data_IF_674100897946
#
_entry.id   IF_674100897946
#
_cell.length_a   1.000
_cell.length_b   1.000
_cell.length_c   1.000
_cell.angle_alpha   90.00
_cell.angle_beta   90.00
_cell.angle_gamma   90.00
#
_symmetry.space_group_name_H-M   'P 1'
#
loop_
_entity.id
_entity.type
_entity.pdbx_description
1 polymer ?
#
# COMPACT_ATOMS: atom_id res chain seq x y z
N UNK A 1 -29.53 14.17 -43.76
CA UNK A 1 -28.52 14.56 -42.88
C UNK A 1 -27.28 14.74 -42.41
N UNK A 2 -26.79 15.72 -43.11
CA UNK A 2 -25.42 16.11 -43.73
C UNK A 2 -24.44 16.62 -42.81
N UNK A 3 -23.49 16.36 -42.65
CA UNK A 3 -22.14 17.99 -42.21
C UNK A 3 -22.65 19.20 -41.24
N UNK A 4 -23.45 19.71 -41.15
CA UNK A 4 -23.76 20.72 -39.94
C UNK A 4 -23.95 20.01 -38.58
N UNK A 5 -24.80 18.73 -38.91
CA UNK A 5 -24.79 18.08 -37.34
C UNK A 5 -23.59 17.64 -36.89
N UNK A 6 -22.81 17.15 -37.83
CA UNK A 6 -21.43 16.36 -37.66
C UNK A 6 -21.14 18.08 -37.21
N UNK A 7 -20.46 18.80 -37.51
CA UNK A 7 -19.62 19.84 -37.12
C UNK A 7 -20.06 20.39 -36.05
N UNK A 8 -21.72 20.84 -36.04
CA UNK A 8 -22.04 20.77 -34.09
C UNK A 8 -21.78 20.05 -33.34
N UNK A 9 -22.11 18.59 -33.37
CA UNK A 9 -21.63 17.86 -32.40
C UNK A 9 -19.88 17.82 -32.18
N UNK A 10 -19.45 17.86 -32.96
CA UNK A 10 -17.54 17.72 -32.94
C UNK A 10 -17.34 19.00 -32.51
N UNK A 11 -17.87 20.17 -32.59
CA UNK A 11 -17.44 21.50 -31.85
C UNK A 11 -18.36 21.49 -30.78
N UNK A 12 -19.37 20.99 -29.98
CA UNK A 12 -19.30 20.45 -28.90
C UNK A 12 -18.65 19.51 -27.87
N UNK A 13 -18.55 18.58 -28.51
CA UNK A 13 -16.93 18.04 -27.99
C UNK A 13 -15.80 18.80 -27.63
N UNK A 14 -15.26 19.31 -28.82
CA UNK A 14 -14.20 20.12 -28.35
C UNK A 14 -14.07 21.24 -27.35
N UNK A 15 -15.77 22.09 -27.50
CA UNK A 15 -16.07 22.59 -26.53
C UNK A 15 -15.83 22.02 -24.84
N UNK A 16 -16.75 20.62 -25.12
CA UNK A 16 -16.64 19.87 -23.84
C UNK A 16 -15.39 19.24 -23.27
N UNK A 17 -14.98 19.06 -24.09
CA UNK A 17 -13.43 18.66 -24.08
C UNK A 17 -12.33 19.71 -22.80
N UNK A 18 -12.18 20.90 -23.93
CA UNK A 18 -11.39 21.95 -23.46
C UNK A 18 -11.93 22.70 -21.93
N UNK A 19 -12.77 22.55 -21.51
CA UNK A 19 -13.55 22.68 -20.01
C UNK A 19 -13.49 21.38 -19.54
N UNK A 20 -13.10 20.43 -19.64
CA UNK A 20 -12.59 19.37 -19.03
C UNK A 20 -11.02 19.55 -18.79
N UNK A 21 -10.43 19.68 -19.89
CA UNK A 21 -9.11 19.76 -19.26
C UNK A 21 -8.08 21.01 -18.58
N UNK A 22 -9.01 22.29 -18.89
CA UNK A 22 -9.27 23.23 -17.51
C UNK A 22 -9.14 23.04 -16.27
N UNK A 23 -10.69 22.08 -16.06
CA UNK A 23 -10.82 21.61 -14.91
C UNK A 23 -9.97 20.75 -14.22
N UNK A 24 -9.04 19.91 -14.94
CA UNK A 24 -8.21 18.49 -14.83
C UNK A 24 -6.92 19.39 -14.40
N UNK A 25 -6.29 20.12 -15.30
CA UNK A 25 -5.33 21.00 -15.21
C UNK A 25 -5.18 21.85 -13.51
N UNK A 26 -6.55 22.25 -13.24
CA UNK A 26 -6.28 23.01 -11.60
C UNK A 26 -6.14 22.33 -10.37
N UNK A 27 -6.20 20.69 -11.33
CA UNK A 27 -6.02 19.44 -10.11
C UNK A 27 -4.37 19.49 -10.05
N UNK A 28 -3.37 19.64 -11.32
CA UNK A 28 -2.23 19.45 -11.13
C UNK A 28 -1.60 20.58 -10.50
N UNK A 29 -1.63 20.10 -8.92
CA UNK A 29 -0.67 21.38 -8.57
C UNK A 29 0.91 21.99 -9.06
N UNK A 30 1.29 23.32 -9.44
CA UNK A 30 2.50 23.69 -9.66
C UNK A 30 3.94 23.22 -8.58
N UNK A 31 4.63 22.51 -9.76
CA UNK A 31 5.78 21.43 -9.41
C UNK A 31 5.49 20.88 -8.82
N UNK A 32 4.23 19.71 -8.91
CA UNK A 32 4.01 18.67 -7.97
C UNK A 32 4.73 17.29 -9.09
N UNK A 33 5.07 17.38 -10.23
CA UNK A 33 5.40 16.91 -10.83
C UNK A 33 7.23 16.88 -10.92
N UNK A 34 7.79 16.21 -11.18
CA UNK A 34 9.10 16.45 -11.05
C UNK A 34 9.78 15.18 -11.45
N UNK A 35 10.88 15.20 -12.10
CA UNK A 35 12.14 14.10 -12.88
C UNK A 35 12.36 13.23 -11.89
N UNK A 36 12.95 12.20 -11.97
CA UNK A 36 13.42 11.01 -11.54
C UNK A 36 14.14 9.99 -12.15
N UNK A 37 14.92 9.65 -11.92
CA UNK A 37 15.53 8.03 -12.12
C UNK A 37 15.53 7.17 -10.80
N UNK A 38 15.29 5.87 -12.06
CA UNK A 38 15.34 4.84 -11.38
C UNK A 38 16.76 3.54 -12.01
N UNK A 39 17.52 3.19 -11.09
CA UNK A 39 18.43 2.39 -11.30
C UNK A 39 17.73 1.32 -12.50
N UNK A 40 18.78 0.91 -13.39
CA UNK A 40 18.35 -0.83 -13.67
C UNK A 40 17.68 -1.93 -13.17
N UNK A 41 16.24 -2.49 -13.51
CA UNK A 41 15.82 -3.17 -12.64
C UNK A 41 16.46 -4.21 -12.69
N UNK A 42 16.99 -5.38 -11.42
CA UNK A 42 18.07 -5.91 -11.47
C UNK A 42 17.36 -7.48 -12.05
N UNK A 43 18.44 -8.37 -12.71
CA UNK A 43 18.02 -9.20 -13.28
C UNK A 43 17.16 -10.40 -12.20
N UNK A 44 16.28 -11.37 -13.10
CA UNK A 44 15.42 -12.56 -12.09
C UNK A 44 16.66 -13.49 -12.56
N UNK A 45 17.54 -13.67 -11.09
CA UNK A 45 18.17 -14.55 -11.17
C UNK A 45 18.68 -15.22 -10.03
N UNK A 46 19.19 -15.92 -9.16
CA UNK A 46 19.92 -16.27 -7.79
C UNK A 46 18.58 -16.72 -6.80
N UNK A 47 18.73 -15.68 -6.09
CA UNK A 47 17.09 -15.37 -5.14
C UNK A 47 15.98 -15.00 -6.33
N UNK A 48 16.03 -14.39 -6.50
CA UNK A 48 14.85 -13.52 -7.70
C UNK A 48 14.86 -14.46 -9.19
N UNK A 49 14.79 -15.88 -9.49
CA UNK A 49 15.14 -16.48 -10.32
C UNK A 49 13.32 -17.06 -10.18
N UNK A 50 12.61 -16.65 -11.37
CA UNK A 50 11.30 -16.99 -11.77
C UNK A 50 10.92 -18.14 -11.43
N UNK A 51 9.74 -18.28 -10.93
CA UNK A 51 8.97 -19.90 -10.55
C UNK A 51 7.76 -19.37 -10.94
N UNK A 52 6.76 -20.64 -10.57
CA UNK A 52 5.48 -20.46 -10.48
C UNK A 52 4.65 -20.83 -9.30
N UNK A 53 4.89 -20.29 -7.98
CA UNK A 53 4.48 -21.01 -6.93
C UNK A 53 3.53 -20.19 -6.84
N UNK A 54 3.16 -19.05 -7.45
CA UNK A 54 1.99 -18.27 -6.91
C UNK A 54 0.55 -18.98 -7.70
N UNK A 55 1.08 -19.53 -8.77
CA UNK A 55 -0.16 -20.56 -9.48
C UNK A 55 -0.81 -21.57 -8.49
N UNK A 56 -0.08 -21.91 -7.74
CA UNK A 56 -1.20 -22.85 -6.71
C UNK A 56 -1.99 -22.11 -5.40
N UNK A 57 -1.89 -21.49 -5.73
CA UNK A 57 -2.88 -20.60 -4.81
C UNK A 57 -4.05 -21.08 -4.60
N UNK A 58 -4.81 -21.39 -3.39
CA UNK A 58 -6.41 -21.01 -3.37
C UNK A 58 -7.12 -19.89 -2.94
N UNK A 59 -8.14 -19.87 -3.14
CA UNK A 59 -9.01 -18.60 -3.23
C UNK A 59 -9.98 -18.97 -1.77
N UNK A 60 -10.20 -17.82 -0.97
CA UNK A 60 -10.84 -17.45 -0.03
C UNK A 60 -11.99 -16.35 -0.34
N UNK A 61 -13.28 -16.83 -0.41
CA UNK A 61 -14.50 -15.78 -0.63
C UNK A 61 -14.53 -15.24 -2.20
N UNK A 62 -14.06 -15.86 -3.08
CA UNK A 62 -13.58 -15.64 -4.46
C UNK A 62 -14.81 -14.76 -5.11
N UNK A 63 -15.14 -13.85 -5.81
CA UNK A 63 -16.17 -12.91 -6.01
C UNK A 63 -17.27 -12.47 -5.57
N UNK A 64 -16.82 -12.85 -3.72
CA UNK A 64 -17.53 -12.34 -2.63
C UNK A 64 -17.04 -11.27 -1.92
N UNK A 65 -16.12 -10.61 -1.85
CA UNK A 65 -15.15 -9.44 -1.72
C UNK A 65 -14.79 -8.77 -2.86
N UNK A 66 -13.98 -7.80 -2.61
CA UNK A 66 -13.01 -6.92 -3.55
C UNK A 66 -12.21 -6.10 -2.90
N UNK A 67 -10.93 -5.82 -3.11
CA UNK A 67 -9.48 -5.77 -2.39
C UNK A 67 -9.25 -5.64 -1.28
N UNK A 68 -8.97 -6.66 -0.40
CA UNK A 68 -9.39 -7.39 0.40
C UNK A 68 -7.43 -6.95 0.74
N UNK A 69 -6.94 -5.56 0.56
CA UNK A 69 -6.03 -5.38 0.90
C UNK A 69 -4.52 -5.40 1.57
N UNK A 70 -5.10 -5.18 3.32
CA UNK A 70 -4.62 -5.73 3.94
C UNK A 70 -5.21 -5.96 4.89
N UNK A 71 -4.78 -7.02 6.39
CA UNK A 71 -5.59 -8.30 6.66
C UNK A 71 -4.73 -8.86 8.14
N UNK A 72 -4.86 -9.22 9.17
CA UNK A 72 -4.91 -9.99 10.43
C UNK A 72 -5.25 -11.50 10.24
N UNK A 73 -4.31 -11.99 10.34
CA UNK A 73 -4.74 -13.79 10.22
C UNK A 73 -4.06 -14.11 11.51
N UNK A 74 -5.02 -14.80 12.09
CA UNK A 74 -4.67 -15.52 13.38
C UNK A 74 -5.70 -17.02 13.51
N UNK A 75 -4.77 -17.74 13.22
CA UNK A 75 -5.33 -19.40 12.91
C UNK A 75 -6.39 -19.44 11.67
N UNK A 76 -7.71 -19.64 12.05
CA UNK A 76 -8.60 -19.86 11.20
C UNK A 76 -9.55 -18.43 10.56
N UNK A 77 -8.96 -17.77 11.29
CA UNK A 77 -9.34 -15.96 11.53
C UNK A 77 -8.70 -15.09 10.26
N UNK A 78 -9.75 -14.34 10.17
CA UNK A 78 -8.99 -13.75 8.55
C UNK A 78 -9.69 -12.35 9.36
N UNK A 79 -9.49 -10.80 9.31
CA UNK A 79 -9.68 -9.47 9.33
C UNK A 79 -9.20 -8.61 8.28
N UNK A 80 -10.20 -8.24 7.67
CA UNK A 80 -9.99 -7.35 6.49
C UNK A 80 -10.60 -6.18 6.10
N UNK A 81 -10.44 -5.15 5.64
CA UNK A 81 -10.86 -4.52 4.60
C UNK A 81 -11.41 -4.33 3.46
N UNK A 82 -12.43 -4.57 3.26
CA UNK A 82 -12.90 -4.37 1.39
C UNK A 82 -13.16 -2.85 0.84
N UNK A 83 -12.69 -3.01 -0.67
CA UNK A 83 -13.09 -1.60 -1.34
C UNK A 83 -14.36 -1.06 -0.78
N UNK A 84 -15.33 -1.88 -0.49
CA UNK A 84 -17.28 -1.05 -0.29
C UNK A 84 -16.73 -0.68 0.84
N UNK A 85 -16.01 -0.91 1.61
CA UNK A 85 -15.87 0.28 2.79
C UNK A 85 -16.15 -0.78 4.21
N UNK A 86 -16.19 -2.00 4.15
CA UNK A 86 -16.12 -2.60 5.04
C UNK A 86 -15.09 -3.43 5.94
N UNK A 87 -15.23 -3.14 7.30
CA UNK A 87 -14.01 -4.44 7.84
C UNK A 87 -14.85 -5.75 8.30
N UNK A 88 -14.34 -7.03 7.79
CA UNK A 88 -14.89 -8.13 8.18
C UNK A 88 -14.47 -9.00 8.54
N UNK A 89 -14.78 -10.21 9.67
CA UNK A 89 -13.73 -11.42 10.43
C UNK A 89 -14.67 -12.12 9.70
N UNK A 90 -13.72 -13.46 9.24
CA UNK A 90 -13.74 -14.19 8.30
C UNK A 90 -12.99 -15.23 9.39
N UNK A 91 -13.90 -16.20 9.27
CA UNK A 91 -13.47 -17.73 10.43
C UNK A 91 -13.84 -18.83 9.14
N UNK A 92 -12.83 -19.70 8.61
CA UNK A 92 -12.74 -20.85 7.98
C UNK A 92 -13.66 -20.56 6.55
N UNK A 93 -13.47 -19.04 6.41
CA UNK A 93 -13.62 -18.89 4.67
C UNK A 93 -15.07 -18.47 4.68
N UNK A 94 -15.82 -17.95 5.97
CA UNK A 94 -17.05 -17.59 5.90
C UNK A 94 -16.93 -16.09 6.52
N UNK A 95 -17.65 -15.23 6.24
CA UNK A 95 -17.96 -14.10 6.87
C UNK A 95 -18.79 -14.09 8.19
N UNK A 96 -18.17 -14.19 9.36
CA UNK A 96 -18.86 -14.17 10.17
C UNK A 96 -19.94 -12.78 11.04
N UNK A 97 -18.70 -11.74 10.90
CA UNK A 97 -19.29 -10.09 11.05
C UNK A 97 -18.84 -9.17 10.22
N UNK A 98 -19.40 -8.30 10.62
CA UNK A 98 -19.12 -7.09 9.59
C UNK A 98 -19.04 -5.78 10.09
N UNK A 99 -18.37 -4.97 10.36
CA UNK A 99 -17.96 -3.56 10.52
C UNK A 99 -18.24 -2.40 9.51
N UNK A 100 -18.70 -1.19 9.97
CA UNK A 100 -18.52 0.11 8.55
C UNK A 100 -18.10 1.04 9.08
N UNK A 101 -17.00 1.38 8.72
CA UNK A 101 -16.15 2.71 9.63
C UNK A 101 -17.23 4.28 9.70
N UNK A 102 -17.68 4.70 8.66
CA UNK A 102 -19.13 5.56 8.68
C UNK A 102 -19.86 5.62 9.10
N UNK A 103 -21.32 6.37 8.72
CA UNK A 103 -22.59 6.40 9.38
C UNK A 103 -23.58 6.44 8.20
N UNK A 104 -24.54 5.65 8.39
CA UNK A 104 -26.18 5.72 7.37
C UNK A 104 -25.61 4.63 6.44
N UNK A 105 -27.08 4.44 5.46
CA UNK A 105 -26.91 3.54 4.04
C UNK A 105 -26.47 4.49 2.90
N UNK A 106 -24.99 4.21 2.70
CA UNK A 106 -24.40 4.67 1.67
C UNK A 106 -23.99 3.23 0.26
N UNK A 107 -23.82 3.79 -0.62
CA UNK A 107 -23.86 3.14 -1.85
C UNK A 107 -22.21 3.12 -1.58
N UNK A 108 -21.60 1.93 -1.52
CA UNK A 108 -20.04 2.49 -1.28
C UNK A 108 -19.46 1.48 -2.45
N UNK A 109 -18.03 1.06 -2.74
CA UNK A 109 -17.45 -0.04 -3.52
C UNK A 109 -16.82 0.91 -5.30
N UNK A 110 -16.95 2.60 -5.10
CA UNK A 110 -15.82 2.90 -5.93
C UNK A 110 -15.71 4.09 -5.73
N UNK A 111 -14.17 4.40 -6.23
CA UNK A 111 -13.16 5.76 -6.08
C UNK A 111 -14.29 7.14 -5.87
N UNK A 112 -15.07 7.22 -6.40
CA UNK A 112 -15.96 8.20 -6.13
C UNK A 112 -16.91 8.43 -4.64
N UNK A 113 -17.26 7.66 -4.42
CA UNK A 113 -17.86 6.97 -3.24
C UNK A 113 -16.58 6.49 -1.94
N UNK A 114 -15.58 6.41 -2.28
CA UNK A 114 -14.50 6.25 -0.95
C UNK A 114 -14.52 7.54 -0.06
N UNK A 115 -14.70 8.88 -0.73
CA UNK A 115 -14.11 9.95 -0.04
C UNK A 115 -15.26 10.00 1.26
N UNK A 116 -16.32 9.80 1.30
CA UNK A 116 -17.29 9.57 2.15
C UNK A 116 -18.14 7.98 2.75
N UNK A 117 -17.43 7.23 1.99
CA UNK A 117 -17.59 6.15 2.72
C UNK A 117 -16.74 5.09 3.35
N UNK A 118 -15.51 6.03 2.99
CA UNK A 118 -14.06 5.26 3.54
C UNK A 118 -13.72 4.04 2.75
N UNK A 119 -12.19 4.14 2.98
CA UNK A 119 -11.55 2.56 2.54
C UNK A 119 -10.77 2.49 3.63
N UNK A 120 -10.55 1.07 3.76
CA UNK A 120 -9.79 0.64 4.75
C UNK A 120 -8.77 -0.39 4.04
N UNK A 121 -7.81 0.06 4.62
CA UNK A 121 -6.36 -0.10 3.99
C UNK A 121 -5.60 -0.92 5.15
N UNK A 122 -4.43 -0.43 5.58
CA UNK A 122 -3.46 -0.59 7.08
C UNK A 122 -4.70 -1.17 8.21
N UNK A 123 -4.15 -2.49 8.97
CA UNK A 123 -4.44 -2.59 10.02
C UNK A 123 -3.67 -3.57 10.80
N UNK A 124 -3.74 -3.45 12.06
CA UNK A 124 -2.86 -4.47 12.87
C UNK A 124 -3.43 -4.90 14.29
N UNK A 125 -3.49 -5.85 14.66
CA UNK A 125 -3.79 -6.39 16.16
C UNK A 125 -3.00 -5.36 17.05
N UNK A 126 -3.74 -5.29 18.23
CA UNK A 126 -3.39 -4.04 19.29
C UNK A 126 -3.57 -5.26 20.39
N UNK A 127 -5.02 -5.36 21.06
CA UNK A 127 -5.20 -6.30 21.83
C UNK A 127 -6.34 -7.51 21.57
N UNK A 128 -6.45 -8.72 21.96
CA UNK A 128 -7.62 -9.59 21.85
C UNK A 128 -8.63 -9.51 20.38
N UNK A 129 -9.53 -9.36 20.25
CA UNK A 129 -10.49 -8.61 19.18
C UNK A 129 -9.97 -7.54 18.38
N UNK A 130 -9.58 -6.70 18.93
CA UNK A 130 -9.05 -5.04 18.76
C UNK A 130 -8.53 -5.06 17.62
N UNK A 131 -8.30 -4.32 17.03
CA UNK A 131 -7.61 -3.94 15.88
C UNK A 131 -7.40 -2.28 15.83
N UNK A 132 -6.41 -1.96 15.15
CA UNK A 132 -5.45 -0.48 14.91
C UNK A 132 -6.20 -0.21 13.22
N UNK A 133 -7.05 0.49 12.73
CA UNK A 133 -7.41 0.15 11.34
C UNK A 133 -7.03 1.54 10.67
N UNK A 134 -6.21 1.97 9.54
CA UNK A 134 -6.06 2.53 8.68
C UNK A 134 -6.78 3.03 7.54
N UNK A 135 -7.80 4.39 7.91
CA UNK A 135 -9.00 4.31 6.38
C UNK A 135 -8.13 5.74 5.87
N UNK A 136 -7.95 5.10 4.73
CA UNK A 136 -7.52 6.40 3.02
C UNK A 136 -8.10 7.77 3.23
N UNK A 137 -9.30 8.00 4.00
CA UNK A 137 -10.00 9.13 4.12
C UNK A 137 -10.56 9.26 5.06
N UNK A 138 -10.95 8.38 6.47
CA UNK A 138 -11.58 8.61 7.43
C UNK A 138 -10.92 8.67 8.51
N UNK A 139 -9.56 8.55 8.55
CA UNK A 139 -8.43 8.86 9.98
C UNK A 139 -8.43 7.17 10.21
N UNK A 140 -7.67 6.97 11.57
CA UNK A 140 -7.01 5.84 11.98
C UNK A 140 -8.07 5.38 13.63
N UNK A 141 -8.85 4.32 13.25
CA UNK A 141 -9.61 3.90 14.21
C UNK A 141 -9.34 2.79 15.40
N UNK A 142 -9.68 2.32 16.35
CA UNK A 142 -9.54 1.38 17.07
C UNK A 142 -11.02 0.54 16.47
N UNK A 143 -10.96 -0.38 16.79
CA UNK A 143 -12.39 -1.25 16.44
C UNK A 143 -11.93 -2.68 17.01
N UNK A 144 -13.26 -2.68 17.71
CA UNK A 144 -13.83 -3.88 18.50
C UNK A 144 -14.35 -5.45 17.62
N UNK A 145 -14.51 -5.88 17.39
CA UNK A 145 -14.98 -6.93 16.30
C UNK A 145 -15.81 -7.59 16.92
N UNK A 146 -15.99 -7.92 18.69
CA UNK A 146 -16.64 -8.38 19.54
C UNK A 146 -18.23 -8.07 19.47
N UNK A 147 -17.57 -6.21 20.12
CA UNK A 147 -18.84 -5.16 20.20
C UNK A 147 -19.50 -4.85 19.14
N UNK A 148 -18.06 -4.71 17.89
CA UNK A 148 -18.43 -3.85 16.82
C UNK A 148 -18.56 -2.50 17.52
N UNK A 149 -17.68 -1.76 18.32
CA UNK A 149 -17.54 -0.86 18.49
C UNK A 149 -15.86 0.19 18.05
N UNK A 150 -16.53 1.46 17.72
CA UNK A 150 -15.57 2.40 16.85
C UNK A 150 -14.85 3.50 17.55
N UNK A 151 -13.61 3.74 17.95
CA UNK A 151 -13.43 4.57 18.09
C UNK A 151 -12.28 5.46 17.41
N UNK A 152 -12.32 6.09 17.11
CA UNK A 152 -11.57 7.74 16.19
C UNK A 152 -10.55 7.98 17.03
N UNK A 153 -9.60 7.67 16.33
CA UNK A 153 -7.98 8.04 17.56
C UNK A 153 -6.93 9.75 16.52
N UNK A 154 -7.18 9.34 14.95
CA UNK A 154 -7.09 10.37 14.04
C UNK A 154 -7.88 10.35 13.20
N UNK A 155 -8.22 11.60 13.22
CA UNK A 155 -9.34 12.57 11.99
C UNK A 155 -9.00 12.48 11.03
N UNK A 156 -8.52 12.12 9.73
CA UNK A 156 -7.85 13.11 8.79
C UNK A 156 -8.12 14.22 8.03
N UNK A 157 -9.11 14.58 8.81
CA UNK A 157 -9.65 16.11 8.98
C UNK A 157 -8.55 17.45 9.59
N UNK A 158 -7.90 17.02 10.30
CA UNK A 158 -7.26 17.92 11.31
C UNK A 158 -5.56 17.30 10.95
N UNK A 159 -4.93 18.59 11.10
CA UNK A 159 -3.49 18.77 10.06
C UNK A 159 -2.95 18.53 11.47
N UNK A 160 -1.83 17.59 11.27
CA UNK A 160 -0.35 17.15 11.81
C UNK A 160 0.75 17.98 11.57
N UNK A 161 1.32 18.76 12.23
CA UNK A 161 2.44 19.50 12.11
C UNK A 161 1.85 20.19 10.56
N UNK A 162 0.88 20.39 10.57
CA UNK A 162 0.63 21.64 9.49
C UNK A 162 -0.06 21.27 8.01
N UNK A 163 0.04 19.72 7.79
CA UNK A 163 -0.43 19.20 6.90
C UNK A 163 -1.36 18.30 7.07
N UNK A 164 -2.77 18.22 6.30
CA UNK A 164 -3.75 17.30 6.40
C UNK A 164 -2.78 15.80 6.01
N UNK A 165 -3.40 14.79 6.71
CA UNK A 165 -3.47 13.31 6.32
C UNK A 165 -4.18 12.97 4.83
N UNK A 166 -4.38 13.06 3.72
CA UNK A 166 -4.86 12.68 2.68
C UNK A 166 -4.87 11.80 2.24
N UNK A 167 -3.32 10.52 2.36
CA UNK A 167 -4.09 9.40 1.80
C UNK A 167 -3.08 8.19 3.25
N UNK A 168 -4.07 8.19 4.35
CA UNK A 168 -3.19 7.19 5.06
C UNK A 168 -3.63 5.79 4.59
N UNK A 169 -2.02 4.90 4.75
CA UNK A 169 -1.88 3.55 4.16
C UNK A 169 -1.86 2.89 5.03
N UNK A 170 -0.60 2.30 5.57
CA UNK A 170 -0.42 0.79 6.35
C UNK A 170 -0.01 1.81 7.84
N UNK A 171 -0.29 0.47 8.42
CA UNK A 171 0.17 0.96 10.24
C UNK A 171 0.53 0.37 11.11
N UNK A 172 1.41 0.11 11.60
CA UNK A 172 2.06 -0.85 12.59
C UNK A 172 2.18 -0.49 13.84
N UNK A 173 2.32 -1.35 14.94
CA UNK A 173 1.69 -1.15 16.52
C UNK A 173 3.49 -1.33 16.90
N UNK A 174 4.04 0.15 18.11
CA UNK A 174 5.00 -0.48 18.86
C UNK A 174 4.98 -0.48 20.12
N UNK A 175 3.46 -0.23 20.57
CA UNK A 175 3.06 -0.93 21.91
C UNK A 175 1.05 -0.75 22.46
N UNK A 176 0.97 -1.21 23.31
CA UNK A 176 -0.95 -1.03 23.08
C UNK A 176 -0.95 0.48 23.47
N UNK A 177 0.06 1.12 23.53
CA UNK A 177 -0.29 2.96 23.68
C UNK A 177 0.42 3.45 22.10
N UNK A 178 0.98 3.36 21.22
CA UNK A 178 1.49 3.93 20.53
C UNK A 178 1.84 3.08 19.26
N UNK A 179 1.68 3.82 17.88
CA UNK A 179 0.92 3.16 16.54
C UNK A 179 2.18 4.33 15.81
N UNK A 180 2.35 3.91 14.84
CA UNK A 180 3.06 4.53 13.33
C UNK A 180 2.31 4.50 12.27
N UNK A 181 1.40 5.13 11.67
CA UNK A 181 0.65 4.98 10.21
C UNK A 181 1.31 5.77 9.08
N UNK A 182 1.35 5.70 7.80
CA UNK A 182 1.93 5.87 6.92
C UNK A 182 0.99 6.80 6.23
N UNK A 183 1.29 8.11 5.57
CA UNK A 183 0.37 8.96 4.97
C UNK A 183 1.33 9.32 3.58
N UNK A 184 0.78 8.31 2.39
CA UNK A 184 1.36 8.13 1.27
C UNK A 184 1.11 9.49 0.74
N UNK A 185 0.41 10.80 0.78
CA UNK A 185 1.06 11.86 0.53
C UNK A 185 0.19 12.88 1.08
N UNK A 186 0.65 14.12 1.25
CA UNK A 186 -0.37 15.40 1.85
C UNK A 186 -1.37 16.08 0.69
N UNK A 187 -1.08 15.81 -0.45
CA UNK A 187 -1.71 16.37 -1.19
C UNK A 187 -3.02 15.85 -2.31
N UNK A 188 -2.88 14.82 -2.06
CA UNK A 188 -3.71 13.71 -3.28
C UNK A 188 -4.01 12.18 -2.70
N UNK A 189 -5.38 12.41 -2.21
CA UNK A 189 -5.90 11.48 -1.62
C UNK A 189 -6.02 10.00 -2.27
N UNK A 190 -6.77 9.10 -2.04
CA UNK A 190 -6.90 7.70 -3.00
C UNK A 190 -7.14 7.93 -4.18
N UNK A 191 -8.56 8.39 -4.14
CA UNK A 191 -8.77 8.32 -5.64
C UNK A 191 -8.22 8.75 -6.82
N UNK A 192 -7.48 9.95 -6.45
CA UNK A 192 -6.23 10.39 -7.43
C UNK A 192 -4.90 10.13 -7.01
N UNK A 193 -4.68 8.55 -6.70
CA UNK A 193 -3.43 8.07 -6.49
C UNK A 193 -2.30 8.10 -7.53
N UNK A 194 -2.76 8.20 -8.89
CA UNK A 194 -2.12 8.46 -10.44
C UNK A 194 -1.47 9.58 -10.04
N UNK A 195 -1.91 10.70 -9.35
CA UNK A 195 -1.30 12.13 -9.37
C UNK A 195 0.02 12.09 -8.44
N UNK A 196 -0.27 11.44 -7.60
CA UNK A 196 0.49 11.27 -6.91
C UNK A 196 2.25 10.22 -7.08
N UNK A 197 1.90 9.21 -7.66
CA UNK A 197 2.88 8.35 -8.34
C UNK A 197 3.34 8.97 -9.89
N UNK A 198 2.22 9.46 -10.50
CA UNK A 198 2.69 10.23 -11.69
C UNK A 198 3.66 11.74 -11.42
N UNK A 199 3.47 12.54 -10.19
CA UNK A 199 4.07 13.90 -9.93
C UNK A 199 5.56 13.29 -9.13
N UNK A 200 5.49 12.00 -8.52
CA UNK A 200 6.77 11.83 -7.68
C UNK A 200 7.56 12.78 -6.77
N UNK A 201 6.83 13.83 -6.30
CA UNK A 201 7.79 14.98 -5.32
C UNK A 201 7.89 14.35 -4.24
N UNK A 202 8.01 12.96 -3.58
CA UNK A 202 8.21 12.33 -2.42
C UNK A 202 7.50 13.57 -1.14
N UNK A 203 5.92 13.40 -1.21
CA UNK A 203 4.89 13.87 -0.24
C UNK A 203 4.57 13.11 0.70
N UNK A 204 4.98 12.35 0.41
CA UNK A 204 4.60 10.66 1.80
C UNK A 204 5.61 11.50 3.45
N UNK A 205 4.85 10.62 4.42
CA UNK A 205 5.55 11.11 5.73
C UNK A 205 4.99 9.76 6.48
N UNK A 206 5.49 9.86 7.75
CA UNK A 206 5.11 8.52 9.05
C UNK A 206 4.99 9.07 10.01
N UNK A 207 3.39 8.94 10.51
CA UNK A 207 3.07 9.70 11.40
C UNK A 207 2.97 8.83 12.96
N UNK A 208 3.61 9.24 14.12
CA UNK A 208 3.62 8.55 15.34
C UNK A 208 2.68 8.95 16.31
N UNK A 209 1.90 8.08 16.60
CA UNK A 209 0.47 8.15 17.18
C UNK A 209 0.70 7.83 18.57
N UNK A 210 0.57 8.71 20.22
CA UNK A 210 0.09 7.84 21.44
C UNK A 210 -1.47 8.24 21.16
N UNK A 211 -1.61 7.03 21.90
CA UNK A 211 -3.74 6.51 22.37
C UNK A 211 -4.02 7.24 23.47
N UNK A 212 -3.52 6.88 24.29
CA UNK A 212 -3.43 7.75 25.91
C UNK A 212 -3.57 9.12 26.26
N UNK A 213 -2.99 9.99 24.97
CA UNK A 213 -2.81 11.54 24.86
C UNK A 213 -3.15 12.22 23.46
N UNK A 214 -3.99 11.01 22.75
CA UNK A 214 -4.11 11.98 21.68
C UNK A 214 -3.14 12.49 20.67
N UNK A 215 -2.07 12.55 21.26
CA UNK A 215 -0.85 13.06 20.70
C UNK A 215 -0.48 12.80 19.13
N UNK A 216 -0.24 13.01 17.71
CA UNK A 216 0.33 12.81 16.76
C UNK A 216 1.31 13.88 16.52
N UNK A 217 2.35 13.17 15.84
CA UNK A 217 3.66 13.86 15.67
C UNK A 217 4.39 13.69 14.10
N UNK A 218 4.65 14.15 13.10
CA UNK A 218 5.69 13.34 12.15
C UNK A 218 6.56 13.11 12.30
N UNK A 219 7.47 12.25 12.31
CA UNK A 219 8.75 11.13 12.54
C UNK A 219 9.79 11.26 11.14
N UNK A 220 8.87 11.09 10.22
CA UNK A 220 9.61 10.90 8.79
C UNK A 220 8.92 12.04 7.91
N UNK A 221 9.50 12.72 7.27
CA UNK A 221 8.94 13.48 5.72
C UNK A 221 9.80 13.50 4.59
N UNK A 222 9.07 13.29 3.32
CA UNK A 222 9.70 13.53 2.05
C UNK A 222 9.85 11.94 1.64
N UNK A 223 9.12 10.94 1.60
CA UNK A 223 8.80 10.15 1.41
C UNK A 223 7.62 10.00 0.00
N UNK A 224 8.50 9.31 -1.21
CA UNK A 224 8.00 8.87 -2.20
C UNK A 224 6.87 7.57 -2.08
N UNK A 225 5.75 8.62 -1.87
CA UNK A 225 4.34 7.16 -2.22
C UNK A 225 4.35 6.43 -0.72
N UNK A 226 4.73 6.85 0.32
CA UNK A 226 4.91 5.98 1.60
C UNK A 226 3.82 5.12 2.21
N UNK A 227 3.61 3.87 1.89
CA UNK A 227 3.37 2.76 1.89
C UNK A 227 3.10 2.19 2.85
N UNK A 228 3.83 0.18 2.43
CA UNK A 228 3.48 -0.45 4.10
C UNK A 228 4.59 0.11 4.87
N UNK A 229 4.70 -0.08 5.63
CA UNK A 229 5.50 0.01 7.42
C UNK A 229 5.40 -1.01 8.07
N UNK A 230 6.62 -1.34 8.88
CA UNK A 230 6.66 -2.34 9.86
C UNK A 230 7.74 -2.17 10.98
N UNK A 231 7.62 -2.07 12.27
CA UNK A 231 8.79 -2.43 13.02
C UNK A 231 9.38 -3.61 13.28
N UNK A 232 10.06 -3.17 13.34
CA UNK A 232 11.69 -4.15 13.13
C UNK A 232 12.16 -4.00 14.64
N UNK A 233 12.32 -4.53 15.66
CA UNK A 233 13.08 -4.64 16.99
C UNK A 233 13.99 -6.16 16.72
N UNK A 234 15.22 -5.60 16.75
CA UNK A 234 16.33 -6.69 17.04
C UNK A 234 16.42 -7.53 17.32
N UNK A 235 15.56 -7.97 18.87
CA UNK A 235 15.17 -9.11 19.65
C UNK A 235 13.99 -10.07 18.92
N UNK A 236 13.30 -9.47 18.19
CA UNK A 236 12.55 -10.53 17.06
C UNK A 236 12.63 -11.61 16.19
N UNK A 237 13.90 -11.92 16.13
CA UNK A 237 14.00 -13.13 15.50
C UNK A 237 14.10 -13.93 16.31
N UNK A 238 13.17 -14.81 16.23
CA UNK A 238 12.88 -16.18 16.87
C UNK A 238 14.18 -17.08 16.54
N UNK A 239 15.07 -17.02 17.72
CA UNK A 239 16.05 -17.74 18.04
C UNK A 239 17.08 -17.70 16.67
N UNK A 240 18.15 -17.40 16.72
CA UNK A 240 18.89 -16.94 16.20
C UNK A 240 19.82 -18.40 15.92
N UNK A 241 20.39 -18.97 14.56
CA UNK A 241 21.35 -20.44 14.59
C UNK A 241 22.29 -20.21 15.61
N UNK A 242 22.41 -21.51 16.03
CA UNK A 242 23.52 -21.38 16.81
C UNK A 242 24.64 -21.22 17.06
N UNK A 243 24.81 -20.87 15.82
CA UNK A 243 26.45 -20.08 14.87
C UNK A 243 26.48 -18.81 15.00
N UNK A 244 24.88 -17.92 15.32
CA UNK A 244 26.01 -16.44 15.78
C UNK A 244 25.81 -15.47 16.83
N UNK A 245 26.88 -15.54 17.29
CA UNK A 245 26.43 -14.56 18.86
C UNK A 245 26.11 -12.90 18.45
N UNK A 246 25.37 -13.25 18.24
CA UNK A 246 24.62 -11.55 17.87
C UNK A 246 24.55 -10.77 18.75
N UNK A 247 25.15 -10.13 19.45
CA UNK A 247 25.39 -9.08 20.49
C UNK A 247 24.00 -8.78 20.55
N UNK A 248 22.84 -9.54 21.33
CA UNK A 248 22.17 -8.92 22.37
C UNK A 248 22.10 -7.33 22.50
N UNK A 249 21.13 -6.20 21.87
CA UNK A 249 20.97 -5.23 22.31
C UNK A 249 19.89 -4.57 22.50
N UNK A 250 19.66 -4.20 24.00
CA UNK A 250 17.71 -4.35 24.17
C UNK A 250 17.08 -2.72 23.45
N UNK A 251 18.16 -2.25 23.09
CA UNK A 251 17.77 -0.92 22.78
C UNK A 251 17.49 -0.54 20.92
N UNK A 252 17.66 -1.35 19.98
CA UNK A 252 17.29 -1.12 19.06
C UNK A 252 15.76 -1.57 18.14
N UNK A 253 15.80 -0.98 18.47
CA UNK A 253 13.60 -1.29 17.79
C UNK A 253 14.22 -0.03 16.48
N UNK A 254 13.40 -0.07 15.12
CA UNK A 254 13.44 0.28 14.71
C UNK A 254 11.99 0.50 13.21
N UNK A 255 11.51 0.96 12.44
CA UNK A 255 10.90 0.59 11.39
C UNK A 255 11.32 0.53 9.89
N UNK A 256 10.59 -0.05 9.29
CA UNK A 256 11.15 0.20 7.76
C UNK A 256 9.97 0.44 7.40
N UNK A 257 9.98 1.71 5.94
CA UNK A 257 8.89 2.12 4.98
C UNK A 257 9.22 1.82 3.55
N UNK A 258 8.07 1.68 2.97
CA UNK A 258 8.09 1.13 2.02
C UNK A 258 7.89 2.83 1.01
N UNK A 259 9.34 2.92 0.10
CA UNK A 259 8.53 4.37 -0.63
C UNK A 259 8.43 3.31 -2.27
N UNK A 260 7.10 3.49 -2.54
CA UNK A 260 6.71 2.98 -3.56
C UNK A 260 7.16 2.99 -4.81
N UNK A 261 7.17 4.61 -5.41
CA UNK A 261 7.60 5.21 -6.54
C UNK A 261 9.24 5.10 -6.37
N UNK A 262 9.79 4.80 -5.37
CA UNK A 262 11.45 4.38 -5.81
C UNK A 262 11.75 3.41 -5.91
N UNK A 263 10.82 2.41 -5.63
CA UNK A 263 11.62 0.72 -5.86
C UNK A 263 12.15 0.49 -4.62
N UNK A 264 12.03 0.63 -3.36
CA UNK A 264 13.26 1.09 -2.31
C UNK A 264 12.28 0.58 -0.85
N UNK A 265 12.83 0.39 0.09
CA UNK A 265 12.75 0.40 1.49
C UNK A 265 13.47 1.06 1.97
N UNK A 266 12.97 2.15 3.44
CA UNK A 266 13.79 2.90 4.28
C UNK A 266 13.97 2.24 5.45
N UNK A 267 14.91 2.40 6.21
CA UNK A 267 14.98 2.25 7.77
C UNK A 267 15.09 3.01 8.66
N UNK A 268 14.10 3.60 9.71
CA UNK A 268 14.57 4.53 10.32
C UNK A 268 14.45 4.28 11.77
N UNK A 269 15.47 4.30 12.64
CA UNK A 269 15.77 4.09 14.08
C UNK A 269 15.10 4.75 14.98
N UNK A 270 13.97 4.33 16.02
CA UNK A 270 13.54 4.89 17.04
C UNK A 270 14.26 4.66 18.71
N UNK A 271 15.37 4.00 18.52
CA UNK A 271 15.84 4.20 19.53
C UNK A 271 17.53 3.99 19.22
N UNK A 272 18.21 4.07 20.32
CA UNK A 272 19.71 3.65 20.08
C UNK A 272 21.08 4.80 19.73
N UNK A 273 21.86 4.52 19.06
CA UNK A 273 23.05 5.24 18.87
C UNK A 273 22.54 6.11 17.83
N UNK A 274 21.57 5.47 16.61
CA UNK A 274 20.95 5.61 15.31
C UNK A 274 19.84 6.12 15.50
N UNK A 275 19.35 6.57 16.55
CA UNK A 275 18.11 7.48 16.68
C UNK A 275 17.98 8.54 16.21
N UNK A 276 16.27 8.37 15.41
CA UNK A 276 16.27 9.34 14.62
C UNK A 276 17.16 9.51 13.35
N UNK A 277 17.14 8.93 12.50
CA UNK A 277 18.40 8.75 11.56
C UNK A 277 17.78 7.33 10.88
N UNK A 278 17.82 8.11 9.17
CA UNK A 278 17.15 6.75 8.09
C UNK A 278 18.32 6.45 7.48
N UNK A 279 18.02 5.45 6.61
CA UNK A 279 19.00 4.54 5.65
C UNK A 279 18.67 4.29 4.54
N UNK A 280 18.80 3.98 3.66
CA UNK A 280 18.59 2.81 2.65
C UNK A 280 18.51 1.25 3.29
N UNK A 281 17.25 0.84 3.34
CA UNK A 281 17.22 -0.42 3.59
C UNK A 281 17.47 -1.50 2.48
N UNK A 282 16.79 -1.44 1.44
CA UNK A 282 16.96 -1.74 -0.01
C UNK A 282 16.48 -0.99 -1.25
N UNK A 283 17.40 -0.97 -1.76
CA UNK A 283 17.19 -0.29 -3.35
C UNK A 283 16.98 -1.14 -4.62
N UNK A 284 16.35 -0.45 -5.25
CA UNK A 284 15.95 -1.24 -6.41
C UNK A 284 15.35 -2.80 -7.05
N UNK A 285 14.22 -2.91 -5.89
CA UNK A 285 13.00 -3.39 -6.01
C UNK A 285 12.89 -4.47 -7.38
N UNK A 286 12.67 -5.13 -7.47
CA UNK A 286 12.38 -5.77 -8.90
C UNK A 286 10.53 -5.19 -9.11
N UNK A 287 9.82 -4.55 -8.58
CA UNK A 287 8.65 -3.95 -8.56
C UNK A 287 8.66 -2.95 -7.28
N UNK A 288 7.23 -2.23 -7.08
CA UNK A 288 6.49 -1.18 -6.65
C UNK A 288 6.56 -1.72 -5.39
N UNK A 289 7.26 -1.92 -4.24
CA UNK A 289 6.58 -2.12 -2.65
C UNK A 289 5.74 -1.75 -2.38
N UNK A 290 4.63 -2.43 -1.62
CA UNK A 290 3.47 -2.21 -1.06
C UNK A 290 3.48 -2.21 0.27
N UNK A 291 2.65 -3.41 0.95
CA UNK A 291 2.80 -3.62 2.59
C UNK A 291 4.09 -4.41 2.70
N UNK A 292 4.59 -4.07 3.89
CA UNK A 292 5.68 -5.17 4.68
C UNK A 292 5.20 -5.85 6.05
N UNK A 293 5.54 -7.12 6.41
CA UNK A 293 4.79 -7.82 7.20
C UNK A 293 6.28 -8.59 7.74
N UNK A 294 6.38 -8.89 8.97
CA UNK A 294 7.32 -9.81 9.95
C UNK A 294 6.35 -11.17 9.58
N UNK A 295 7.35 -11.79 8.83
CA UNK A 295 7.19 -13.46 8.82
C UNK A 295 7.62 -14.32 10.49
N UNK A 296 6.95 -15.36 10.14
CA UNK A 296 7.05 -16.26 11.43
C UNK A 296 8.57 -16.52 11.99
N UNK A 297 9.29 -16.57 10.95
CA UNK A 297 10.72 -17.11 11.02
C UNK A 297 11.87 -15.34 11.28
N UNK A 298 11.35 -14.62 11.23
CA UNK A 298 11.28 -13.25 11.90
C UNK A 298 12.18 -12.55 10.20
N UNK A 299 11.93 -13.22 9.26
CA UNK A 299 12.35 -12.18 7.56
C UNK A 299 11.11 -11.43 7.94
N UNK A 300 11.09 -10.70 6.43
CA UNK A 300 10.35 -9.72 6.03
C UNK A 300 9.51 -10.10 4.68
N UNK A 301 8.29 -10.27 4.47
CA UNK A 301 7.90 -10.10 3.17
C UNK A 301 7.05 -9.45 2.77
N UNK A 302 7.46 -8.64 1.37
CA UNK A 302 6.59 -7.71 0.97
C UNK A 302 5.98 -7.76 -0.31
N UNK A 303 4.31 -6.96 -0.49
CA UNK A 303 4.06 -7.73 -1.82
C UNK A 303 4.39 -6.31 -2.46
N UNK A 304 4.58 -6.86 -3.89
CA UNK A 304 4.91 -5.76 -5.25
C UNK A 304 3.80 -5.65 -6.29
N UNK A 305 3.75 -4.40 -6.55
CA UNK A 305 2.85 -4.17 -7.67
C UNK A 305 3.42 -3.78 -8.97
N UNK A 306 3.53 -4.05 -10.08
CA UNK A 306 3.98 -3.37 -11.27
C UNK A 306 5.61 -4.15 -11.27
N UNK A 307 5.62 -5.12 -12.02
CA UNK A 307 7.03 -5.64 -12.42
C UNK A 307 8.27 -4.72 -13.08
N UNK A 308 9.29 -4.59 -12.60
CA UNK A 308 10.11 -4.00 -13.25
C UNK A 308 11.19 -5.03 -13.79
N UNK A 309 11.33 -5.22 -15.15
CA UNK A 309 12.09 -6.13 -16.14
C UNK A 309 13.11 -5.15 -16.91
N UNK A 310 14.19 -6.00 -16.87
CA UNK A 310 15.00 -5.25 -17.37
C UNK A 310 14.88 -5.73 -18.94
N UNK A 311 15.55 -4.56 -19.46
CA UNK A 311 15.34 -4.71 -20.94
C UNK A 311 13.61 -4.06 -21.57
N UNK A 312 13.03 -4.14 -20.52
CA UNK A 312 11.20 -3.65 -20.70
C UNK A 312 10.75 -2.70 -19.72
N UNK A 313 11.00 -1.58 -20.12
CA UNK A 313 10.89 -0.65 -19.33
C UNK A 313 8.87 -0.03 -19.19
N UNK A 314 8.30 -0.48 -17.99
CA UNK A 314 6.96 -0.51 -18.22
C UNK A 314 6.47 1.12 -18.29
N UNK A 315 5.58 1.73 -18.62
CA UNK A 315 5.01 2.73 -19.11
C UNK A 315 4.82 3.92 -17.76
N UNK A 316 5.34 3.56 -16.60
CA UNK A 316 5.91 4.32 -15.30
C UNK A 316 7.23 4.57 -15.22
N UNK A 317 8.49 3.72 -16.09
CA UNK A 317 9.27 4.09 -15.95
C UNK A 317 9.86 4.55 -17.10
N UNK A 318 9.29 4.51 -18.53
CA UNK A 318 9.47 5.38 -19.19
C UNK A 318 9.41 6.50 -19.36
N UNK A 319 8.24 7.12 -18.15
CA UNK A 319 7.88 8.71 -18.12
C UNK A 319 8.80 9.35 -17.19
N UNK A 320 9.59 8.35 -16.27
CA UNK A 320 10.00 8.99 -15.02
C UNK A 320 10.70 10.37 -15.25
N UNK A 321 11.71 10.16 -16.68
CA UNK A 321 12.45 11.58 -16.62
C UNK A 321 11.69 12.74 -17.19
N UNK A 322 10.91 12.42 -17.71
CA UNK A 322 9.39 13.72 -18.79
C UNK A 322 8.67 14.28 -18.13
N UNK A 323 9.18 14.89 -17.04
CA UNK A 323 8.20 15.25 -15.90
C UNK A 323 7.37 16.51 -17.06
N UNK A 324 7.33 17.17 -17.82
CA UNK A 324 6.09 17.83 -18.85
C UNK A 324 5.55 17.12 -19.82
N UNK A 325 5.94 15.76 -19.79
CA UNK A 325 5.12 15.06 -20.41
C UNK A 325 3.63 14.41 -19.73
N UNK A 326 4.24 13.82 -18.08
CA UNK A 326 3.39 13.39 -17.42
C UNK A 326 2.42 14.39 -17.06
N UNK A 327 3.00 15.24 -17.02
CA UNK A 327 1.92 16.69 -16.66
C UNK A 327 1.11 17.23 -17.47
N UNK A 328 1.49 16.98 -18.37
CA UNK A 328 0.38 16.66 -20.11
C UNK A 328 -0.84 15.40 -19.78
N UNK A 329 0.11 14.38 -19.71
CA UNK A 329 -1.17 13.41 -19.02
C UNK A 329 -2.16 13.62 -18.08
N UNK A 330 -1.65 14.08 -17.09
CA UNK A 330 -2.34 14.41 -16.19
C UNK A 330 -3.06 15.33 -16.32
N UNK A 331 -2.72 16.50 -16.65
CA UNK A 331 -3.88 16.97 -17.40
C UNK A 331 -4.80 17.08 -18.27
N UNK A 332 -4.60 16.10 -19.78
CA UNK A 332 -5.54 15.68 -20.73
C UNK A 332 -6.52 14.50 -19.95
N UNK A 333 -5.58 13.51 -19.69
CA UNK A 333 -6.48 12.32 -19.54
C UNK A 333 -7.55 12.14 -18.41
N UNK A 334 -8.70 11.41 -18.28
CA UNK A 334 -9.45 11.51 -17.64
C UNK A 334 -9.04 10.62 -16.46
N UNK A 335 -9.36 10.53 -14.82
CA UNK A 335 -9.05 9.89 -13.87
C UNK A 335 -9.32 8.49 -13.80
N UNK A 336 -10.59 8.18 -15.04
CA UNK A 336 -10.57 6.95 -15.09
C UNK A 336 -9.78 6.38 -16.03
N UNK A 337 -8.91 6.68 -16.96
CA UNK A 337 -8.24 6.34 -17.96
C UNK A 337 -6.69 5.89 -17.07
N UNK A 338 -6.20 7.38 -16.12
CA UNK A 338 -5.26 6.82 -15.16
C UNK A 338 -5.05 6.21 -14.42
N UNK A 339 -6.36 5.85 -13.84
CA UNK A 339 -6.37 4.60 -13.01
C UNK A 339 -7.15 3.58 -13.46
N UNK A 340 -7.68 3.61 -14.34
CA UNK A 340 -8.26 1.59 -14.23
C UNK A 340 -7.62 1.18 -16.02
N UNK A 341 -7.12 2.50 -16.95
CA UNK A 341 -6.71 1.62 -18.07
C UNK A 341 -4.80 1.77 -17.81
N UNK A 342 -4.45 3.12 -17.54
CA UNK A 342 -2.54 3.07 -17.36
C UNK A 342 -2.20 1.58 -17.16
N UNK A 343 -2.75 1.36 -15.45
CA UNK A 343 -1.68 0.23 -15.22
C UNK A 343 -1.84 -1.05 -15.58
N UNK A 344 -2.66 -1.33 -17.03
CA UNK A 344 -2.90 -2.58 -17.34
C UNK A 344 -2.41 -2.72 -18.60
N UNK A 345 -1.02 -1.30 -18.73
CA UNK A 345 0.04 -1.44 -19.40
C UNK A 345 1.24 -2.16 -18.84
N UNK A 346 1.32 -2.42 -17.61
CA UNK A 346 1.92 -3.19 -17.38
C UNK A 346 1.98 -4.10 -17.56
N UNK A 347 3.00 -5.34 -17.79
CA UNK A 347 3.12 -6.50 -17.93
C UNK A 347 2.41 -7.55 -17.10
N UNK A 348 1.51 -8.72 -17.13
CA UNK A 348 1.14 -9.52 -15.56
C UNK A 348 2.37 -10.20 -15.67
N UNK A 349 2.56 -9.71 -14.68
CA UNK A 349 3.62 -10.95 -13.67
C UNK A 349 3.35 -10.23 -11.98
N UNK A 350 2.66 -11.14 -11.49
CA UNK A 350 2.88 -11.44 -9.49
C UNK A 350 4.46 -11.82 -9.25
N UNK A 351 5.19 -10.48 -8.59
CA UNK A 351 6.02 -10.71 -7.87
C UNK A 351 5.89 -10.65 -6.38
N UNK A 352 6.08 -11.52 -5.28
CA UNK A 352 6.50 -11.13 -4.13
C UNK A 352 7.98 -11.74 -3.51
N UNK A 353 8.28 -10.59 -2.67
CA UNK A 353 9.79 -10.47 -2.30
C UNK A 353 10.22 -10.92 -0.68
N UNK A 354 10.51 -11.65 -0.34
CA UNK A 354 11.28 -12.16 1.13
C UNK A 354 12.53 -11.83 1.48
N UNK A 355 13.12 -11.20 2.45
CA UNK A 355 13.96 -10.52 2.92
C UNK A 355 14.54 -11.30 4.10
N UNK A 356 15.53 -11.15 4.60
CA UNK A 356 16.24 -10.82 5.84
C UNK A 356 16.03 -9.44 6.64
N UNK A 357 16.32 -9.38 7.83
CA UNK A 357 16.55 -8.23 8.73
C UNK A 357 17.60 -7.51 7.82
N UNK A 358 18.74 -7.57 7.42
CA UNK A 358 19.72 -7.23 6.58
C UNK A 358 18.94 -6.09 5.35
N UNK A 359 18.27 -6.88 4.73
CA UNK A 359 17.43 -6.01 3.47
C UNK A 359 18.01 -6.81 2.60
N UNK A 360 18.62 -7.92 2.55
CA UNK A 360 18.72 -9.35 1.55
C UNK A 360 17.49 -9.95 0.95
N UNK A 361 17.32 -9.47 -0.37
CA UNK A 361 16.46 -10.84 -1.01
C UNK A 361 17.17 -12.06 -0.86
N UNK A 362 16.14 -13.06 -0.10
CA UNK A 362 16.48 -14.29 0.23
C UNK A 362 15.30 -15.52 -0.89
N UNK A 363 13.92 -14.76 -0.73
CA UNK A 363 13.54 -15.52 -2.18
C UNK A 363 12.40 -15.08 -2.69
N UNK A 364 11.82 -15.23 -3.51
CA UNK A 364 10.59 -14.95 -4.45
C UNK A 364 9.68 -15.83 -4.64
N UNK A 365 8.24 -15.92 -4.41
CA UNK A 365 6.91 -16.41 -5.36
C UNK A 365 6.97 -15.70 -6.48
N UNK A 366 6.58 -16.13 -7.71
CA UNK A 366 5.73 -15.63 -8.77
C UNK A 366 4.70 -16.10 -9.39
N UNK A 367 3.96 -15.39 -10.16
CA UNK A 367 3.60 -15.99 -11.59
C UNK A 367 3.44 -14.86 -12.40
N UNK A 368 4.19 -15.78 -13.00
CA UNK A 368 5.40 -14.94 -14.36
C UNK A 368 4.38 -14.56 -15.17
N UNK A 369 3.11 -15.10 -15.35
CA UNK A 369 1.88 -14.36 -16.71
C UNK A 369 0.98 -13.85 -15.89
N UNK A 370 0.79 -13.72 -14.62
CA UNK A 370 0.08 -12.99 -13.76
C UNK A 370 -1.56 -13.98 -13.71
N UNK A 371 -1.82 -15.54 -14.05
CA UNK A 371 -2.88 -16.23 -14.63
C UNK A 371 -4.16 -16.18 -13.11
N UNK A 372 -2.99 -16.18 -12.18
CA UNK A 372 -3.76 -16.50 -10.84
C UNK A 372 -4.17 -15.67 -9.59
N UNK A 373 -2.41 -14.79 -9.98
CA UNK A 373 -2.21 -13.47 -8.97
C UNK A 373 -1.56 -12.29 -9.63
N UNK A 374 -2.28 -11.35 -9.11
CA UNK A 374 -1.60 -9.80 -9.52
C UNK A 374 -1.89 -8.95 -8.68
N UNK A 375 -1.18 -7.66 -8.76
CA UNK A 375 -0.86 -6.84 -8.00
C UNK A 375 -0.89 -7.28 -6.08
N UNK A 376 -0.05 -7.80 -5.79
CA UNK A 376 -0.20 -8.16 -4.30
C UNK A 376 0.55 -6.92 -3.21
N UNK A 377 -0.38 -6.83 -2.92
CA UNK A 377 -0.51 -5.69 -1.78
C UNK A 377 -0.13 -6.20 -0.50
N UNK A 378 -0.27 -7.48 -0.04
CA UNK A 378 0.33 -7.89 0.96
C UNK A 378 0.44 -9.42 0.89
N UNK A 379 1.55 -9.91 1.83
CA UNK A 379 1.85 -10.90 2.11
C UNK A 379 1.96 -11.43 3.94
N UNK A 380 1.03 -12.03 4.28
CA UNK A 380 0.91 -12.90 5.64
C UNK A 380 1.70 -13.91 5.92
N UNK A 381 2.46 -14.36 6.84
CA UNK A 381 3.22 -15.79 7.22
C UNK A 381 2.18 -16.26 8.48
N UNK A 382 1.48 -17.32 8.53
CA UNK A 382 0.48 -17.67 9.19
C UNK A 382 0.29 -19.13 9.70
N UNK A 383 0.41 -19.88 10.50
CA UNK A 383 0.47 -21.37 10.62
C UNK A 383 0.75 -22.39 9.20
N UNK A 384 0.59 -23.18 8.66
CA UNK A 384 1.35 -24.03 7.48
C UNK A 384 1.32 -22.89 6.40
N UNK A 385 0.30 -21.83 6.00
CA UNK A 385 0.13 -20.88 4.90
C UNK A 385 0.86 -19.50 5.05
N UNK A 386 1.34 -19.24 3.83
CA UNK A 386 1.33 -17.70 2.91
C UNK A 386 -0.73 -17.28 2.84
N UNK A 387 -0.81 -15.70 2.85
CA UNK A 387 -2.05 -15.12 2.62
C UNK A 387 -1.84 -14.53 1.98
N UNK A 388 -2.19 -13.77 0.80
CA UNK A 388 -1.91 -12.67 -0.04
C UNK A 388 -3.00 -11.67 -0.52
N UNK A 389 -3.24 -10.57 -0.06
CA UNK A 389 -3.78 -9.52 -0.47
C UNK A 389 -4.05 -8.49 -1.48
N UNK A 390 -4.70 -8.04 -2.10
CA UNK A 390 -4.67 -6.84 -3.37
C UNK A 390 -5.77 -5.73 -3.11
N UNK A 391 -5.35 -4.66 -3.31
CA UNK A 391 -6.15 -3.93 -3.13
C UNK A 391 -7.19 -3.85 -4.53
N UNK A 392 -7.13 -4.75 -5.32
CA UNK A 392 -8.41 -4.74 -6.47
C UNK A 392 -9.21 -6.12 -6.28
N UNK A 393 -8.36 -7.23 -6.52
CA UNK A 393 -8.34 -8.61 -6.16
C UNK A 393 -10.18 -8.87 -5.74
N UNK A 394 -10.63 -9.73 -6.30
CA UNK A 394 -12.27 -10.20 -5.66
C UNK A 394 -11.85 -11.78 -4.93
N UNK A 395 -10.80 -11.83 -4.48
CA UNK A 395 -10.58 -12.92 -3.01
C UNK A 395 -9.17 -11.97 -2.26
N UNK A 396 -9.39 -12.91 -1.30
CA UNK A 396 -7.99 -13.04 -0.67
C UNK A 396 -7.56 -14.87 -1.33
N UNK A 397 -6.17 -14.84 -1.18
CA UNK A 397 -5.56 -16.25 -1.79
C UNK A 397 -4.49 -16.41 -0.53
N UNK A 398 -4.04 -17.76 -0.55
CA UNK A 398 -3.24 -18.38 0.15
C UNK A 398 -2.50 -19.67 -0.83
N UNK A 399 -1.17 -19.82 0.12
CA UNK A 399 -0.32 -20.73 -0.76
C UNK A 399 0.08 -21.68 0.62
N UNK A 400 -0.13 -23.00 0.36
CA UNK A 400 0.65 -23.80 1.62
C UNK A 400 2.01 -23.57 1.31
N UNK A 401 2.66 -23.36 2.42
CA UNK A 401 4.04 -23.60 2.59
C UNK A 401 4.70 -24.73 2.38
N UNK A 402 6.00 -24.48 1.70
CA UNK A 402 6.96 -25.51 0.96
C UNK A 402 7.85 -26.32 2.04
#
# INVERSE_FOLDING_TARGET
MGLGKQLFIISIGVVAFSFYSIHQSKKVKEGSVVAYSLPSPPSLDGPLTPNNALTGVEYILKDQIKGPESFVVDGDTIYTGTHDARLLKIVKGKVEKEVKLFKGEKKCGGYESEPQCGRPLGMRRIEGDELIVADAYLGVFRVDFNTGKKTLLIDSRMPIDGELPMFLNDIDIISNDEFLVTDSSTIYGRKDFMREILGSKGTGRVIHHRISTGESKVVVKGLHFANGIQVVSQRGLATPPPSLSLQILPDRRSFVVSECTRARVMRYYLDGPKKGTTEVFIENLPGLPDNIRLSANGTLWVGLAGIRKEGQPNALEALAEYPRIREFLLAMLPDLILRDVFPHLVPPHAIVVQMDVEGRIISTLHDVKGEKMREVSQVSDSGDYLYFGSFKAPYIARLKKF
#
